data_IF_419066892147
#
_entry.id   IF_419066892147
#
_cell.length_a   1.000
_cell.length_b   1.000
_cell.length_c   1.000
_cell.angle_alpha   90.00
_cell.angle_beta   90.00
_cell.angle_gamma   90.00
#
_symmetry.space_group_name_H-M   'P 1'
#
loop_
_entity.id
_entity.type
_entity.pdbx_description
1 polymer ?
#
# COMPACT_ATOMS: atom_id res chain seq x y z
N UNK A 1 9.95 7.87 23.14
CA UNK A 1 10.32 6.30 23.60
C UNK A 1 9.00 5.06 22.94
N UNK A 2 8.00 6.04 23.18
CA UNK A 2 6.73 5.34 22.86
C UNK A 2 6.88 3.90 22.11
N UNK A 3 7.42 4.30 20.09
CA UNK A 3 7.22 3.74 19.21
C UNK A 3 8.40 2.39 20.31
N UNK A 4 9.30 2.57 20.51
CA UNK A 4 10.54 1.48 20.74
C UNK A 4 9.78 0.75 22.12
N UNK A 5 9.17 0.90 22.76
CA UNK A 5 8.12 0.57 23.29
C UNK A 5 6.89 -0.66 22.89
N UNK A 6 6.36 -0.32 22.11
CA UNK A 6 5.42 -0.57 21.84
C UNK A 6 5.67 -1.83 20.27
N UNK A 7 6.88 -1.51 19.60
CA UNK A 7 7.39 -2.04 19.58
C UNK A 7 8.21 -3.60 19.86
N UNK A 8 8.78 -3.29 20.75
CA UNK A 8 9.51 -4.59 21.98
C UNK A 8 8.46 -5.29 21.99
N UNK A 9 7.44 -4.51 22.72
CA UNK A 9 6.29 -5.39 23.34
C UNK A 9 5.20 -6.37 22.23
N UNK A 10 5.12 -6.11 20.80
CA UNK A 10 4.62 -6.32 20.02
C UNK A 10 5.54 -7.71 19.11
N UNK A 11 6.91 -7.44 18.92
CA UNK A 11 8.11 -8.07 18.51
C UNK A 11 7.94 -9.32 19.37
N UNK A 12 8.09 -9.04 20.85
CA UNK A 12 7.94 -10.40 22.05
C UNK A 12 6.48 -11.44 21.78
N UNK A 13 5.40 -10.62 21.44
CA UNK A 13 4.07 -11.60 21.72
C UNK A 13 4.38 -12.28 20.02
N UNK A 14 4.56 -11.13 19.30
CA UNK A 14 4.50 -12.24 18.04
C UNK A 14 5.80 -13.54 18.15
N UNK A 15 6.73 -13.65 18.91
CA UNK A 15 7.77 -14.32 19.11
C UNK A 15 6.95 -15.49 19.93
N UNK A 16 6.27 -15.18 21.03
CA UNK A 16 5.54 -16.06 22.24
C UNK A 16 4.44 -16.42 20.96
N UNK A 17 3.89 -16.33 20.50
CA UNK A 17 2.85 -16.98 19.70
C UNK A 17 3.14 -17.59 18.92
N UNK A 18 4.84 -17.71 18.15
CA UNK A 18 5.11 -18.64 17.08
C UNK A 18 5.86 -19.37 17.50
N UNK A 19 5.57 -19.42 19.24
CA UNK A 19 6.49 -20.54 20.12
C UNK A 19 8.00 -20.45 19.71
N UNK A 20 8.39 -19.39 19.40
CA UNK A 20 10.19 -19.56 19.38
C UNK A 20 10.70 -19.54 21.03
N UNK A 21 11.81 -19.99 20.75
CA UNK A 21 13.07 -19.82 22.07
C UNK A 21 13.34 -18.44 22.92
N UNK A 22 12.91 -18.42 24.16
CA UNK A 22 13.53 -16.99 24.76
C UNK A 22 14.54 -16.03 24.14
N UNK A 23 15.31 -16.72 23.95
CA UNK A 23 16.52 -15.70 23.14
C UNK A 23 16.17 -15.14 21.75
N UNK A 24 15.30 -15.84 21.36
CA UNK A 24 14.96 -15.23 19.74
C UNK A 24 13.50 -14.61 20.15
N UNK A 25 12.67 -14.69 21.15
CA UNK A 25 11.48 -13.99 21.75
C UNK A 25 12.13 -12.53 21.97
N UNK A 26 13.41 -12.42 22.62
CA UNK A 26 13.98 -11.07 23.11
C UNK A 26 14.70 -10.46 21.76
N UNK A 27 15.20 -11.27 20.85
CA UNK A 27 16.29 -10.71 19.68
C UNK A 27 15.22 -9.71 18.89
N UNK A 28 13.44 -10.66 18.57
CA UNK A 28 12.82 -10.11 17.85
C UNK A 28 12.14 -8.86 18.37
N UNK A 29 11.92 -8.98 19.79
CA UNK A 29 11.39 -7.88 20.15
C UNK A 29 12.17 -6.49 20.68
N UNK A 30 13.45 -6.67 20.68
CA UNK A 30 14.18 -5.87 20.49
C UNK A 30 14.24 -5.03 18.87
N UNK A 31 14.20 -6.07 17.79
CA UNK A 31 14.81 -5.52 16.67
C UNK A 31 13.55 -4.77 16.08
N UNK A 32 12.55 -5.24 16.71
CA UNK A 32 11.09 -4.81 16.45
C UNK A 32 10.83 -3.36 16.98
N UNK A 33 11.30 -2.96 18.13
CA UNK A 33 11.73 -1.80 18.87
C UNK A 33 12.63 -0.94 18.36
N UNK A 34 13.76 -1.55 17.93
CA UNK A 34 14.78 -0.71 17.05
C UNK A 34 14.48 -0.12 15.65
N UNK A 35 13.33 -0.87 14.86
CA UNK A 35 12.92 -0.53 14.08
C UNK A 35 11.77 0.13 13.94
N UNK A 36 11.03 0.32 14.80
CA UNK A 36 9.72 0.88 15.20
C UNK A 36 10.28 2.65 15.57
N UNK A 37 11.57 2.69 16.39
CA UNK A 37 12.31 3.95 16.39
C UNK A 37 13.37 4.68 15.57
N UNK A 38 14.11 3.43 14.47
CA UNK A 38 14.93 4.17 13.66
C UNK A 38 14.01 4.83 12.46
N UNK A 39 13.23 3.79 12.30
CA UNK A 39 12.73 3.99 10.41
C UNK A 39 12.15 5.59 10.34
N UNK A 40 10.99 6.02 12.04
CA UNK A 40 10.59 7.72 11.81
C UNK A 40 11.98 8.72 11.39
N UNK A 41 12.84 8.17 12.69
CA UNK A 41 14.34 9.64 12.22
C UNK A 41 14.80 9.65 10.92
N UNK A 42 15.30 8.43 10.04
CA UNK A 42 15.84 7.99 9.08
C UNK A 42 14.56 8.59 7.82
N UNK A 43 13.77 8.83 8.13
CA UNK A 43 12.41 9.56 6.93
C UNK A 43 12.04 10.57 7.06
N UNK A 44 12.32 11.29 8.63
CA UNK A 44 12.51 12.99 8.96
C UNK A 44 13.62 13.26 8.52
N UNK A 45 14.94 12.80 8.31
CA UNK A 45 16.19 13.21 7.72
C UNK A 45 15.79 13.68 6.04
N UNK A 46 15.21 12.05 5.48
CA UNK A 46 15.24 12.12 4.07
C UNK A 46 14.33 13.62 3.76
N UNK A 47 12.88 13.68 4.19
CA UNK A 47 12.20 14.73 4.49
C UNK A 47 12.43 16.15 4.32
N UNK A 48 13.56 16.37 5.80
CA UNK A 48 14.27 17.42 5.39
C UNK A 48 15.23 17.90 4.20
N UNK A 49 15.89 16.56 4.16
CA UNK A 49 17.21 16.95 2.71
C UNK A 49 16.26 17.20 1.42
N UNK A 50 14.58 16.58 1.62
CA UNK A 50 13.98 16.91 0.13
C UNK A 50 13.01 18.26 0.50
N UNK A 51 13.18 18.84 1.10
CA UNK A 51 12.24 20.00 1.89
C UNK A 51 13.11 21.17 0.96
N UNK A 52 14.23 21.89 0.85
CA UNK A 52 14.52 23.01 -0.69
C UNK A 52 13.88 22.55 -1.58
N UNK A 53 14.36 21.12 -1.73
CA UNK A 53 13.93 21.21 -3.54
C UNK A 53 12.83 21.16 -3.87
N UNK A 54 11.78 20.95 -3.01
CA UNK A 54 10.35 20.65 -3.18
C UNK A 54 10.08 21.90 -3.61
N UNK A 55 10.57 23.07 -2.15
CA UNK A 55 10.46 24.88 -2.14
C UNK A 55 10.83 25.02 -3.32
N UNK A 56 11.88 24.78 -4.05
CA UNK A 56 12.38 25.52 -5.11
C UNK A 56 11.62 25.29 -6.44
N UNK A 57 11.22 23.88 -6.37
CA UNK A 57 10.54 23.46 -7.31
C UNK A 57 9.08 24.14 -7.36
N UNK A 58 8.04 24.62 -6.44
CA UNK A 58 7.05 24.81 -6.18
C UNK A 58 7.19 26.70 -6.87
N UNK A 59 8.16 26.94 -6.49
CA UNK A 59 8.80 28.62 -7.22
C UNK A 59 8.58 28.83 -8.19
N UNK A 60 9.53 27.67 -8.89
CA UNK A 60 9.36 27.30 -10.64
C UNK A 60 8.31 27.05 -10.87
N UNK A 61 7.20 25.94 -10.40
CA UNK A 61 6.14 25.89 -10.60
C UNK A 61 5.51 27.20 -10.80
N UNK A 62 5.32 27.93 -9.72
CA UNK A 62 4.58 29.49 -9.52
C UNK A 62 4.69 30.29 -10.66
N UNK A 63 6.38 30.38 -10.86
CA UNK A 63 6.82 31.32 -11.94
C UNK A 63 5.99 30.52 -13.50
N UNK A 64 6.38 29.72 -13.58
CA UNK A 64 5.84 28.99 -15.24
C UNK A 64 4.73 28.49 -15.50
N UNK A 65 3.87 28.25 -14.64
CA UNK A 65 2.15 28.22 -14.55
C UNK A 65 1.08 29.48 -14.13
N UNK A 66 1.47 30.81 -13.90
CA UNK A 66 0.93 32.19 -13.62
C UNK A 66 0.44 31.26 -12.13
N UNK A 67 0.58 31.12 -11.00
CA UNK A 67 0.34 31.05 -10.09
C UNK A 67 -1.18 29.91 -9.71
N UNK A 68 -1.09 28.96 -10.99
CA UNK A 68 -1.64 27.95 -10.73
C UNK A 68 -1.21 26.81 -9.92
N UNK A 69 -2.38 26.50 -8.53
CA UNK A 69 -1.67 25.21 -7.66
C UNK A 69 -1.53 24.32 -8.60
N UNK A 70 -0.16 23.76 -8.46
CA UNK A 70 0.23 22.49 -8.72
C UNK A 70 0.54 21.94 -7.40
N UNK A 71 0.20 20.60 -7.54
CA UNK A 71 0.13 19.50 -6.46
C UNK A 71 1.37 18.75 -7.18
N UNK A 72 2.27 18.59 -6.15
CA UNK A 72 3.48 17.83 -6.39
C UNK A 72 3.50 16.20 -5.80
N UNK A 73 3.26 15.72 -6.46
CA UNK A 73 3.30 13.78 -6.13
C UNK A 73 4.47 13.67 -5.53
N UNK A 74 4.40 12.93 -4.59
CA UNK A 74 5.52 12.11 -3.77
C UNK A 74 5.08 10.88 -3.74
N UNK A 75 5.99 10.39 -3.57
CA UNK A 75 6.12 8.78 -3.18
C UNK A 75 5.26 7.90 -1.81
N UNK A 76 4.58 7.09 -1.68
CA UNK A 76 4.06 7.29 -0.40
C UNK A 76 5.34 6.52 0.53
N UNK A 77 6.29 5.93 -0.13
CA UNK A 77 7.43 5.46 0.67
C UNK A 77 8.40 6.98 1.46
N UNK A 78 8.13 7.72 1.39
CA UNK A 78 8.05 9.10 2.05
C UNK A 78 7.59 9.48 3.69
N UNK A 79 6.69 8.65 3.68
CA UNK A 79 5.56 8.81 4.94
C UNK A 79 5.03 7.66 5.08
N UNK A 80 6.18 6.26 5.31
CA UNK A 80 5.94 4.96 5.70
C UNK A 80 6.89 4.90 7.46
N UNK A 81 8.14 6.46 7.78
CA UNK A 81 8.25 6.56 8.55
C UNK A 81 7.64 7.11 9.56
N UNK A 82 6.06 7.56 9.05
CA UNK A 82 4.87 8.15 10.17
C UNK A 82 4.42 7.20 11.37
N UNK A 83 4.69 7.51 11.96
CA UNK A 83 3.99 7.15 13.65
C UNK A 83 2.74 6.15 13.91
N UNK A 84 1.92 6.78 12.94
CA UNK A 84 0.58 6.32 12.48
C UNK A 84 0.78 4.96 12.16
N UNK A 85 1.68 5.21 10.40
CA UNK A 85 2.02 3.96 9.86
C UNK A 85 2.21 2.69 9.99
N UNK A 86 3.27 2.79 11.01
CA UNK A 86 4.19 1.98 11.97
C UNK A 86 3.42 1.27 12.68
N UNK A 87 2.63 2.32 13.73
CA UNK A 87 2.51 1.51 14.66
C UNK A 87 0.93 0.55 14.31
N UNK A 88 0.26 1.19 13.22
CA UNK A 88 -0.84 0.35 12.55
C UNK A 88 -0.52 -0.67 11.51
N UNK A 89 1.10 -0.83 10.75
CA UNK A 89 1.45 -1.75 10.11
C UNK A 89 1.41 -3.11 10.88
N UNK A 90 2.26 -2.84 12.05
CA UNK A 90 2.86 -3.82 13.36
C UNK A 90 1.95 -4.79 13.93
N UNK A 91 0.04 -3.66 14.18
CA UNK A 91 -1.01 -4.36 14.82
C UNK A 91 -1.59 -4.94 13.74
N UNK A 92 -1.85 -4.40 12.60
CA UNK A 92 -2.41 -5.37 11.30
C UNK A 92 -1.79 -6.43 10.76
N UNK A 93 -0.10 -6.74 11.05
CA UNK A 93 0.71 -7.61 10.20
C UNK A 93 0.23 -9.02 11.38
N UNK A 94 -0.41 -9.35 12.70
CA UNK A 94 -0.73 -10.55 13.10
C UNK A 94 -1.59 -10.80 12.62
N UNK A 95 -2.83 -9.52 12.71
CA UNK A 95 -4.31 -9.59 12.60
C UNK A 95 -4.89 -10.15 11.50
N UNK A 96 -3.99 -9.56 10.22
CA UNK A 96 -4.56 -10.22 8.80
C UNK A 96 -4.06 -11.42 8.73
N UNK A 97 -3.01 -11.72 9.22
CA UNK A 97 -2.01 -13.52 9.52
C UNK A 97 -3.48 -14.36 9.72
N UNK A 98 -3.76 -13.77 10.80
CA UNK A 98 -5.06 -14.58 11.54
C UNK A 98 -6.16 -14.96 10.61
N UNK A 99 -6.50 -13.67 10.44
CA UNK A 99 -7.63 -13.46 9.63
C UNK A 99 -7.62 -14.33 8.36
N UNK A 100 -7.04 -14.18 7.29
CA UNK A 100 -5.96 -14.66 6.34
C UNK A 100 -6.11 -16.31 6.76
N UNK A 101 -6.11 -17.27 7.73
CA UNK A 101 -6.02 -18.74 8.07
C UNK A 101 -7.79 -19.00 8.25
N UNK A 102 -8.66 -17.94 8.70
CA UNK A 102 -10.21 -17.85 9.08
C UNK A 102 -11.15 -17.92 7.82
N UNK A 103 -10.40 -16.89 7.14
CA UNK A 103 -11.52 -16.17 6.21
C UNK A 103 -12.18 -16.78 5.12
N UNK A 104 -13.46 -17.35 5.08
CA UNK A 104 -14.06 -18.25 4.18
C UNK A 104 -13.36 -17.84 2.83
N UNK A 105 -13.33 -18.65 2.11
CA UNK A 105 -12.94 -18.87 0.03
C UNK A 105 -11.53 -17.51 0.14
N UNK A 106 -10.52 -17.78 1.35
CA UNK A 106 -9.60 -16.86 1.21
C UNK A 106 -8.28 -18.27 0.84
N UNK A 107 -7.91 -18.10 -0.46
CA UNK A 107 -6.61 -19.20 -0.77
C UNK A 107 -5.31 -18.45 -0.13
N UNK A 108 -5.18 -17.32 0.14
CA UNK A 108 -3.93 -16.60 -0.26
C UNK A 108 -3.51 -16.01 1.33
N UNK A 109 -2.03 -16.85 1.59
CA UNK A 109 -1.60 -16.51 2.82
C UNK A 109 -0.79 -15.20 3.01
N UNK A 110 -0.38 -13.86 3.45
CA UNK A 110 0.47 -13.29 3.00
C UNK A 110 1.74 -12.85 3.81
N UNK A 111 2.26 -14.28 3.91
CA UNK A 111 3.84 -14.02 4.22
C UNK A 111 4.91 -13.00 3.85
N UNK A 112 4.82 -13.38 2.60
CA UNK A 112 6.13 -12.73 1.95
C UNK A 112 5.70 -11.09 1.48
N UNK A 113 3.76 -10.81 1.23
CA UNK A 113 3.13 -9.78 0.89
C UNK A 113 3.18 -8.69 2.58
N UNK A 114 3.83 -8.91 3.49
CA UNK A 114 3.39 -8.29 4.45
C UNK A 114 4.61 -6.91 4.88
N UNK A 115 5.42 -7.19 3.61
CA UNK A 115 6.34 -5.68 4.26
C UNK A 115 5.43 -5.05 2.84
N UNK A 116 4.90 -5.08 2.00
CA UNK A 116 3.79 -4.00 1.05
C UNK A 116 3.20 -3.58 1.64
N UNK A 117 2.56 -3.89 3.11
CA UNK A 117 1.38 -3.27 4.15
C UNK A 117 2.30 -1.70 4.05
N UNK A 118 3.32 -1.72 4.73
CA UNK A 118 3.62 -0.46 4.95
C UNK A 118 3.35 0.78 3.90
N UNK A 119 3.40 0.44 2.75
CA UNK A 119 2.70 1.30 1.42
C UNK A 119 1.55 1.49 1.51
N UNK A 120 1.09 0.74 1.76
CA UNK A 120 -0.87 0.99 1.96
C UNK A 120 -0.99 2.48 3.11
N UNK A 121 -0.74 1.83 4.09
CA UNK A 121 -1.08 3.23 5.09
C UNK A 121 -0.72 4.61 4.65
N UNK A 122 0.09 4.94 4.32
CA UNK A 122 0.54 6.53 3.96
C UNK A 122 -0.32 6.67 2.62
N UNK A 123 -1.24 6.13 2.45
CA UNK A 123 -2.31 6.25 1.20
C UNK A 123 -3.59 6.25 2.10
N UNK A 124 -3.54 5.96 3.09
CA UNK A 124 -5.16 6.36 4.09
C UNK A 124 -4.48 7.22 5.10
N UNK A 125 -3.49 7.79 5.39
CA UNK A 125 -3.29 8.72 6.49
C UNK A 125 -4.18 9.96 5.88
N UNK A 126 -3.94 10.56 5.06
CA UNK A 126 -3.94 11.75 4.01
C UNK A 126 -5.97 11.54 4.72
N UNK A 127 -6.51 10.90 4.71
CA UNK A 127 -7.89 11.13 4.92
C UNK A 127 -8.16 10.78 6.22
N UNK A 128 -7.32 9.93 7.03
CA UNK A 128 -7.88 9.72 8.52
C UNK A 128 -7.02 10.87 9.86
N UNK A 129 -6.14 11.71 8.84
CA UNK A 129 -5.48 12.90 9.33
C UNK A 129 -4.45 12.33 10.76
N UNK A 130 -3.82 11.03 10.29
CA UNK A 130 -3.13 10.63 10.73
C UNK A 130 -3.64 9.88 11.92
N UNK A 131 -4.72 9.70 12.50
CA UNK A 131 -5.45 9.17 13.34
C UNK A 131 -5.47 7.60 13.05
N UNK A 132 -4.96 6.97 14.41
CA UNK A 132 -4.80 5.43 14.27
C UNK A 132 -5.96 4.79 14.02
N UNK A 133 -6.76 4.52 14.85
CA UNK A 133 -7.97 3.78 14.80
C UNK A 133 -8.77 4.32 13.82
N UNK A 134 -8.89 5.08 13.50
CA UNK A 134 -9.56 5.26 11.99
C UNK A 134 -8.77 4.69 10.71
N UNK A 135 -6.96 4.60 10.84
CA UNK A 135 -6.47 4.12 10.28
C UNK A 135 -6.67 2.61 9.98
N UNK A 136 -6.43 2.14 11.52
CA UNK A 136 -6.27 0.91 11.48
C UNK A 136 -7.73 0.13 10.93
N UNK A 137 -8.90 0.75 11.11
CA UNK A 137 -10.26 -0.32 10.54
C UNK A 137 -10.16 0.20 9.33
N UNK A 138 -9.63 1.35 8.31
CA UNK A 138 -9.69 1.53 7.54
C UNK A 138 -8.43 0.65 6.53
N UNK A 139 -7.77 0.21 6.93
CA UNK A 139 -6.54 -0.75 6.42
C UNK A 139 -6.97 -1.55 6.53
N UNK A 140 -8.10 -2.61 7.79
CA UNK A 140 -8.13 -3.39 8.38
C UNK A 140 -9.27 -4.04 6.86
N UNK A 141 -10.47 -3.40 6.67
CA UNK A 141 -10.94 -3.28 5.49
C UNK A 141 -10.48 -3.53 4.27
N UNK A 142 -9.65 -2.89 3.59
CA UNK A 142 -8.51 -2.47 2.49
C UNK A 142 -8.22 -4.20 2.26
N UNK A 143 -7.66 -4.11 3.35
CA UNK A 143 -6.46 -6.30 3.61
C UNK A 143 -6.90 -7.02 3.30
N UNK A 144 -8.42 -7.02 4.41
CA UNK A 144 -9.27 -8.33 3.57
C UNK A 144 -10.16 -8.50 2.74
N UNK A 145 -9.99 -6.97 1.92
CA UNK A 145 -10.56 -7.24 0.40
C UNK A 145 -9.23 -7.51 -0.51
N UNK A 146 -8.59 -7.11 -0.27
CA UNK A 146 -7.19 -7.53 -0.91
C UNK A 146 -6.69 -8.92 -0.86
N UNK A 147 -6.90 -9.69 0.11
CA UNK A 147 -7.42 -10.96 0.37
C UNK A 147 -7.85 -11.84 -1.09
N UNK A 148 -8.96 -11.55 -1.16
CA UNK A 148 -10.00 -11.62 -1.87
C UNK A 148 -9.44 -11.44 -3.44
N UNK A 149 -9.03 -10.33 -3.66
CA UNK A 149 -8.66 -9.97 -4.96
C UNK A 149 -7.18 -10.70 -5.33
N UNK A 150 -6.53 -10.64 -4.23
CA UNK A 150 -5.43 -11.72 -4.53
C UNK A 150 -5.21 -13.07 -4.42
N UNK A 151 -6.26 -13.78 -3.94
CA UNK A 151 -7.20 -15.11 -4.05
C UNK A 151 -7.74 -15.27 -5.71
N UNK A 152 -8.34 -14.14 -6.17
CA UNK A 152 -8.84 -13.96 -7.56
C UNK A 152 -7.31 -14.60 -8.47
N UNK A 153 -6.60 -14.01 -8.27
CA UNK A 153 -5.49 -13.41 -9.58
C UNK A 153 -4.21 -14.51 -9.40
N UNK A 154 -4.62 -15.21 -8.10
CA UNK A 154 -3.55 -16.28 -8.28
C UNK A 154 -3.16 -17.37 -8.77
N UNK A 155 -4.54 -18.08 -9.53
CA UNK A 155 -3.99 -18.73 -10.32
C UNK A 155 -3.45 -18.14 -11.67
N UNK A 156 -4.07 -16.93 -12.27
CA UNK A 156 -3.05 -16.71 -13.46
C UNK A 156 -1.74 -16.21 -13.39
N UNK A 157 -1.60 -15.31 -12.19
CA UNK A 157 -0.43 -15.26 -12.00
C UNK A 157 0.25 -16.83 -11.83
N UNK A 158 0.07 -17.61 -11.07
CA UNK A 158 0.74 -19.04 -11.33
C UNK A 158 1.04 -19.74 -12.35
N UNK A 159 0.00 -19.60 -13.54
CA UNK A 159 0.18 -20.41 -15.17
C UNK A 159 1.18 -19.25 -15.49
N UNK A 160 1.57 -17.75 -14.72
CA UNK A 160 2.02 -17.03 -15.85
C UNK A 160 3.69 -17.35 -15.73
N UNK A 161 4.24 -17.67 -14.34
CA UNK A 161 5.01 -17.77 -13.71
C UNK A 161 5.82 -19.23 -13.97
N UNK A 162 4.75 -20.57 -14.54
CA UNK A 162 5.24 -21.61 -15.09
C UNK A 162 5.48 -21.44 -16.18
N UNK A 163 4.77 -20.58 -17.27
CA UNK A 163 5.33 -20.38 -18.47
C UNK A 163 6.45 -19.49 -18.47
N UNK A 164 6.93 -19.21 -17.52
CA UNK A 164 7.92 -18.51 -17.67
C UNK A 164 9.57 -18.80 -17.25
N UNK A 165 9.43 -19.92 -16.45
CA UNK A 165 10.10 -21.28 -16.42
C UNK A 165 10.09 -21.85 -17.15
N UNK A 166 9.37 -22.67 -17.93
CA UNK A 166 9.43 -23.64 -18.85
C UNK A 166 10.32 -22.55 -20.20
N UNK A 167 9.98 -21.77 -20.42
CA UNK A 167 10.41 -20.62 -21.33
C UNK A 167 12.19 -20.67 -21.50
N UNK A 168 12.61 -20.17 -19.82
CA UNK A 168 13.64 -19.16 -19.27
C UNK A 168 14.58 -20.73 -18.48
N UNK A 169 14.13 -21.47 -17.91
CA UNK A 169 14.83 -22.37 -16.99
C UNK A 169 15.01 -21.77 -15.57
N UNK A 170 14.46 -20.36 -15.35
CA UNK A 170 15.08 -19.53 -14.32
C UNK A 170 14.22 -19.85 -12.86
N UNK A 171 14.50 -20.63 -12.42
CA UNK A 171 14.19 -20.98 -10.64
C UNK A 171 13.54 -19.79 -9.97
N UNK A 172 13.25 -19.03 -10.30
CA UNK A 172 12.96 -17.43 -9.58
C UNK A 172 11.14 -17.70 -9.62
N UNK A 173 11.21 -18.04 -11.03
CA UNK A 173 9.68 -18.21 -11.53
C UNK A 173 9.11 -19.91 -10.92
N UNK A 174 9.64 -20.60 -10.56
CA UNK A 174 9.79 -22.26 -10.28
C UNK A 174 8.61 -21.90 -8.96
N UNK A 175 7.49 -22.35 -9.42
CA UNK A 175 6.42 -22.71 -8.14
C UNK A 175 6.53 -24.27 -8.32
N UNK A 176 6.13 -24.75 -6.71
CA UNK A 176 6.62 -25.56 -6.16
C UNK A 176 5.06 -26.76 -6.47
N UNK A 177 5.06 -27.87 -6.96
CA UNK A 177 3.93 -28.56 -6.87
C UNK A 177 2.73 -28.23 -5.55
N UNK A 178 1.65 -27.82 -5.81
CA UNK A 178 0.63 -27.88 -4.99
C UNK A 178 0.67 -26.16 -4.34
N UNK A 179 1.05 -25.32 -5.12
CA UNK A 179 1.08 -24.46 -4.60
C UNK A 179 0.73 -23.55 -5.31
N UNK A 180 -0.04 -22.11 -5.13
CA UNK A 180 -0.67 -20.95 -6.59
C UNK A 180 0.19 -19.74 -5.68
N UNK A 181 0.38 -18.96 -6.87
CA UNK A 181 0.56 -17.49 -6.74
C UNK A 181 1.66 -17.20 -5.81
N UNK A 182 2.63 -18.01 -5.69
CA UNK A 182 3.82 -17.80 -4.52
C UNK A 182 4.61 -16.41 -4.93
N UNK A 183 4.53 -16.18 -5.63
CA UNK A 183 5.19 -14.71 -6.36
C UNK A 183 4.63 -13.40 -6.29
N UNK A 184 3.37 -13.62 -5.65
CA UNK A 184 2.29 -12.43 -5.88
C UNK A 184 2.16 -11.36 -4.77
N UNK A 185 2.61 -10.36 -4.30
CA UNK A 185 2.38 -9.52 -4.03
C UNK A 185 1.34 -9.44 -3.49
N UNK A 186 0.84 -8.47 -2.42
CA UNK A 186 -0.52 -7.71 -1.42
C UNK A 186 -0.91 -7.27 -2.44
N UNK A 187 -2.32 -7.32 -3.33
CA UNK A 187 -2.96 -6.74 -4.22
C UNK A 187 -4.21 -5.97 -3.38
N UNK A 188 -4.35 -4.83 -2.38
CA UNK A 188 -5.18 -4.12 -2.31
C UNK A 188 -5.29 -3.26 -2.69
N UNK A 189 -5.60 -2.72 -4.57
CA UNK A 189 -6.42 -2.02 -5.32
C UNK A 189 -7.33 -2.29 -6.02
N UNK A 190 -8.60 -1.80 -5.67
CA UNK A 190 -9.72 -1.73 -6.91
C UNK A 190 -9.75 -1.79 -7.67
N UNK A 191 -9.00 -0.57 -8.33
CA UNK A 191 -8.32 -0.35 -9.84
C UNK A 191 -7.91 -1.24 -10.15
N UNK A 192 -6.94 -1.86 -9.81
CA UNK A 192 -6.48 -3.05 -10.17
C UNK A 192 -6.89 -4.17 -10.72
N UNK A 193 -7.41 -4.99 -9.79
CA UNK A 193 -8.33 -5.76 -9.42
C UNK A 193 -9.52 -5.68 -11.11
N UNK A 194 -10.20 -4.33 -11.01
CA UNK A 194 -11.18 -4.23 -11.98
C UNK A 194 -10.31 -4.38 -13.12
N UNK A 195 -9.62 -3.41 -13.77
CA UNK A 195 -8.48 -3.79 -14.79
C UNK A 195 -8.52 -5.18 -15.19
N UNK A 196 -7.66 -5.97 -14.45
CA UNK A 196 -7.47 -7.54 -14.47
C UNK A 196 -8.73 -8.19 -14.80
N UNK A 197 -9.76 -7.85 -13.94
CA UNK A 197 -11.00 -8.82 -14.77
C UNK A 197 -11.55 -8.11 -16.06
N UNK A 198 -11.38 -7.11 -15.67
CA UNK A 198 -12.03 -6.30 -17.18
C UNK A 198 -11.59 -6.61 -18.60
N UNK A 199 -9.76 -7.17 -18.23
CA UNK A 199 -8.94 -7.95 -19.41
C UNK A 199 -9.42 -9.41 -19.44
N UNK A 200 -9.52 -10.13 -18.62
CA UNK A 200 -9.94 -11.46 -18.41
C UNK A 200 -11.78 -11.69 -19.11
N UNK A 201 -12.21 -10.68 -19.39
CA UNK A 201 -13.71 -10.41 -19.93
C UNK A 201 -13.18 -10.66 -21.25
N UNK A 202 -11.59 -10.22 -21.79
CA UNK A 202 -11.64 -9.95 -23.55
C UNK A 202 -12.56 -8.81 -23.90
N UNK A 203 -12.59 -9.13 -25.41
CA UNK A 203 -13.00 -7.86 -25.80
C UNK A 203 -14.39 -6.90 -25.33
N UNK A 204 -15.55 -7.58 -24.23
CA UNK A 204 -16.21 -7.49 -24.04
C UNK A 204 -15.93 -6.32 -22.43
N UNK A 205 -15.27 -7.25 -21.75
CA UNK A 205 -14.36 -6.01 -20.36
C UNK A 205 -13.40 -5.05 -20.90
N UNK A 206 -12.39 -4.94 -22.08
CA UNK A 206 -11.81 -3.52 -22.19
C UNK A 206 -13.12 -2.24 -22.94
N UNK A 207 -13.96 -2.91 -23.52
CA UNK A 207 -15.01 -2.03 -24.27
C UNK A 207 -15.66 -1.80 -23.08
N UNK A 208 -16.01 -2.07 -21.55
CA UNK A 208 -16.47 -1.49 -20.75
C UNK A 208 -15.67 -0.69 -19.95
N UNK A 209 -14.12 -1.38 -19.03
CA UNK A 209 -13.29 -0.59 -18.69
C UNK A 209 -12.89 1.13 -19.71
N UNK A 210 -13.06 1.00 -21.01
CA UNK A 210 -12.94 2.07 -21.66
C UNK A 210 -13.88 3.06 -21.63
N UNK A 211 -14.98 2.58 -21.70
CA UNK A 211 -16.66 3.26 -21.35
C UNK A 211 -16.95 4.02 -20.07
N UNK A 212 -16.52 3.04 -19.12
CA UNK A 212 -15.76 3.39 -17.28
C UNK A 212 -14.97 4.80 -16.98
N UNK A 213 -13.58 4.51 -18.03
CA UNK A 213 -12.61 5.61 -17.97
C UNK A 213 -13.22 7.01 -19.14
N UNK A 214 -13.64 6.76 -19.85
CA UNK A 214 -14.16 8.04 -21.09
C UNK A 214 -14.83 8.68 -19.71
N UNK A 215 -16.13 8.08 -18.97
CA UNK A 215 -16.72 8.50 -17.74
C UNK A 215 -16.29 9.32 -17.08
N UNK A 216 -15.16 8.75 -16.52
CA UNK A 216 -14.53 9.40 -15.38
C UNK A 216 -13.48 10.94 -16.00
N UNK A 217 -13.08 10.82 -16.87
CA UNK A 217 -12.55 11.49 -17.78
C UNK A 217 -13.23 12.78 -17.86
N UNK A 218 -14.73 12.80 -18.53
CA UNK A 218 -15.32 13.69 -18.74
C UNK A 218 -15.72 14.24 -17.13
N UNK A 219 -16.09 13.59 -16.74
CA UNK A 219 -16.22 13.85 -14.79
C UNK A 219 -15.65 14.43 -14.20
N UNK A 220 -14.28 14.42 -14.47
CA UNK A 220 -12.96 15.06 -14.19
C UNK A 220 -12.70 16.12 -14.48
N UNK A 221 -12.76 16.14 -15.90
CA UNK A 221 -12.51 17.58 -16.85
C UNK A 221 -13.78 18.30 -16.42
N UNK A 222 -15.14 18.10 -16.10
CA UNK A 222 -16.03 19.37 -15.64
C UNK A 222 -16.05 19.23 -14.50
N UNK A 223 -15.23 18.49 -13.30
CA UNK A 223 -15.20 19.16 -11.89
C UNK A 223 -13.86 20.71 -12.40
N UNK A 224 -13.00 20.29 -13.05
CA UNK A 224 -11.42 20.81 -13.24
C UNK A 224 -12.23 21.91 -13.51
N UNK A 225 -12.97 22.05 -14.63
CA UNK A 225 -13.57 23.47 -15.38
C UNK A 225 -14.73 24.11 -13.83
N UNK A 226 -15.10 23.31 -13.39
CA UNK A 226 -15.96 24.10 -12.26
C UNK A 226 -15.25 24.93 -11.53
N UNK A 227 -14.23 24.35 -10.72
CA UNK A 227 -12.83 24.73 -10.10
C UNK A 227 -12.71 26.08 -10.46
N UNK A 228 -12.04 25.83 -11.56
CA UNK A 228 -11.17 27.18 -12.59
C UNK A 228 -12.30 28.51 -12.01
N UNK A 229 -13.33 27.88 -12.98
CA UNK A 229 -14.40 28.99 -12.95
C UNK A 229 -14.96 29.71 -11.46
N UNK A 230 -14.92 29.04 -10.51
CA UNK A 230 -15.16 29.37 -8.97
C UNK A 230 -13.85 30.33 -8.55
N UNK A 231 -12.29 29.92 -8.60
CA UNK A 231 -11.42 30.60 -8.89
C UNK A 231 -11.41 31.95 -9.16
N UNK A 232 -11.65 32.23 -11.10
CA UNK A 232 -11.62 33.70 -11.47
C UNK A 232 -13.06 33.97 -11.05
N UNK A 233 -13.95 33.66 -10.50
CA UNK A 233 -15.05 34.99 -9.90
C UNK A 233 -14.48 35.70 -8.75
N UNK A 234 -13.32 34.43 -7.88
CA UNK A 234 -13.08 34.84 -6.28
C UNK A 234 -11.70 35.69 -7.00
N UNK A 235 -11.21 36.23 -7.67
CA UNK A 235 -10.51 36.65 -7.93
C UNK A 235 -10.73 38.01 -8.11
N UNK A 236 -11.80 38.15 -9.20
CA UNK A 236 -12.93 40.09 -9.78
C UNK A 236 -13.82 40.41 -8.63
N UNK A 237 -13.68 39.57 -7.26
CA UNK A 237 -14.05 40.11 -6.05
C UNK A 237 -12.98 40.38 -5.10
#
# INVERSE_FOLDING_TARGET
GEPLVLGVIVGALIGWAAQLDIKKILFLGVTMGAVMELIPRITSLFIDGLKPISEKTQELVKKKFNGKKVHIGMSPALVIGHPTTLVVSVILIPVILAIAVFLPGNEFLPLASLAGMFYLFPLILPFTKGNVVKTLIIGLIALIIGLYFVTDMAPDFTMAADQVYKATGDNAAHIPDGFSGGALDFASSLFGWLIYRGVKLQYIGMALLSVVTIILMVVNNRRIVKEERKMKNKKQQ
#
